data_IF_165488550045
#
_entry.id   IF_165488550045
#
_cell.length_a   1.000
_cell.length_b   1.000
_cell.length_c   1.000
_cell.angle_alpha   90.00
_cell.angle_beta   90.00
_cell.angle_gamma   90.00
#
_symmetry.space_group_name_H-M   'P 1'
#
loop_
_entity.id
_entity.type
_entity.pdbx_description
1 polymer ?
#
# COMPACT_ATOMS: atom_id res chain seq x y z
N UNK A 1 33.96 -0.95 0.26
CA UNK A 1 33.39 -2.28 1.40
C UNK A 1 32.30 -2.61 1.56
N UNK A 2 31.64 -3.67 0.98
CA UNK A 2 30.53 -4.14 1.18
C UNK A 2 30.22 -4.45 3.00
N UNK A 3 29.24 -3.40 3.58
CA UNK A 3 28.75 -3.90 4.87
C UNK A 3 27.86 -5.04 4.23
N UNK A 4 28.22 -6.42 4.82
CA UNK A 4 27.17 -7.34 5.38
C UNK A 4 25.91 -6.66 6.34
N UNK A 5 24.57 -6.62 5.69
CA UNK A 5 23.60 -6.08 6.55
C UNK A 5 23.52 -7.22 7.50
N UNK A 6 23.07 -6.74 8.96
CA UNK A 6 22.59 -7.49 10.17
C UNK A 6 22.31 -8.72 9.95
N UNK A 7 22.30 -9.93 10.81
CA UNK A 7 21.10 -10.72 10.99
C UNK A 7 19.77 -10.07 11.37
N UNK A 8 18.46 -10.66 10.80
CA UNK A 8 17.31 -10.38 11.71
C UNK A 8 17.43 -11.03 12.99
N UNK A 9 16.90 -10.02 13.78
CA UNK A 9 16.63 -10.65 15.08
C UNK A 9 15.92 -11.69 15.70
N UNK A 10 15.78 -12.37 16.36
CA UNK A 10 14.45 -13.78 16.54
C UNK A 10 13.55 -13.14 16.71
N UNK A 11 13.37 -12.18 17.57
CA UNK A 11 12.38 -11.24 18.40
C UNK A 11 11.45 -10.58 16.80
N UNK A 12 12.23 -10.16 15.95
CA UNK A 12 11.12 -9.56 14.97
C UNK A 12 10.83 -9.96 13.92
N UNK A 13 10.99 -11.81 14.02
CA UNK A 13 10.79 -12.87 12.88
C UNK A 13 8.94 -12.24 12.40
N UNK A 14 8.42 -12.29 13.58
CA UNK A 14 6.92 -12.15 12.90
C UNK A 14 6.61 -10.96 12.54
N UNK A 15 7.17 -9.84 12.75
CA UNK A 15 7.13 -8.54 12.38
C UNK A 15 7.29 -8.15 11.15
N UNK A 16 8.72 -9.11 10.97
CA UNK A 16 9.18 -9.16 9.21
C UNK A 16 8.30 -9.82 8.16
N UNK A 17 7.64 -10.73 8.73
CA UNK A 17 6.88 -11.69 7.79
C UNK A 17 5.33 -10.56 7.55
N UNK A 18 5.18 -10.02 8.82
CA UNK A 18 3.56 -9.61 8.72
C UNK A 18 3.74 -8.68 8.19
N UNK A 19 4.88 -7.56 8.28
CA UNK A 19 4.89 -5.88 7.36
C UNK A 19 5.14 -6.45 5.80
N UNK A 20 5.95 -7.65 5.57
CA UNK A 20 5.55 -8.14 4.06
C UNK A 20 4.25 -8.31 3.51
N UNK A 21 3.41 -9.08 4.35
CA UNK A 21 2.52 -9.42 3.91
C UNK A 21 1.25 -8.72 3.61
N UNK A 22 1.72 -7.44 4.54
CA UNK A 22 0.75 -6.39 4.16
C UNK A 22 0.89 -5.69 3.29
N UNK A 23 2.48 -5.20 2.55
CA UNK A 23 2.95 -4.55 1.51
C UNK A 23 2.39 -5.77 0.29
N UNK A 24 2.45 -7.44 0.12
CA UNK A 24 2.20 -7.66 -0.69
C UNK A 24 0.30 -7.28 -1.00
N UNK A 25 -0.54 -7.42 0.13
CA UNK A 25 -1.99 -7.31 0.08
C UNK A 25 -2.24 -5.80 -0.64
N UNK A 26 -1.12 -5.08 -0.05
CA UNK A 26 -1.37 -3.19 -0.93
C UNK A 26 -1.17 -3.21 -2.30
N UNK A 27 -0.12 -3.92 -2.62
CA UNK A 27 0.24 -4.21 -4.15
C UNK A 27 -0.80 -4.69 -5.00
N UNK A 28 -1.43 -6.31 -4.34
CA UNK A 28 -2.69 -6.70 -5.14
C UNK A 28 -3.65 -5.28 -5.18
N UNK A 29 -4.29 -4.86 -4.19
CA UNK A 29 -5.31 -3.55 -4.58
C UNK A 29 -4.47 -2.51 -5.52
N UNK A 30 -3.44 -1.95 -5.38
CA UNK A 30 -3.02 -1.04 -6.48
C UNK A 30 -2.85 -1.39 -7.90
N UNK A 31 -2.86 -2.82 -7.94
CA UNK A 31 -2.32 -3.22 -9.46
C UNK A 31 -4.23 -3.49 -10.01
N UNK A 32 -5.21 -3.87 -9.12
CA UNK A 32 -6.58 -3.90 -9.65
C UNK A 32 -7.09 -2.55 -9.81
N UNK A 33 -6.24 -1.40 -8.93
CA UNK A 33 -6.79 0.01 -9.36
C UNK A 33 -6.22 0.40 -10.95
N UNK A 34 -4.94 0.07 -10.82
CA UNK A 34 -4.38 0.55 -12.44
C UNK A 34 -4.86 -0.07 -13.34
N UNK A 35 -5.08 -1.55 -13.25
CA UNK A 35 -5.91 -1.88 -14.39
C UNK A 35 -7.10 -1.57 -14.80
N UNK A 36 -7.95 -0.95 -13.73
CA UNK A 36 -9.21 -0.30 -14.65
C UNK A 36 -8.66 1.59 -14.69
N UNK A 37 -7.37 1.44 -15.40
CA UNK A 37 -6.94 3.42 -15.20
C UNK A 37 -8.05 3.46 -16.87
N UNK A 38 -8.79 4.17 -16.68
CA UNK A 38 -8.94 4.48 -18.27
C UNK A 38 -8.21 5.13 -19.46
N UNK A 39 -8.37 4.55 -20.83
CA UNK A 39 -7.36 5.03 -21.75
C UNK A 39 -8.11 6.05 -22.88
N UNK A 40 -9.50 6.41 -22.84
CA UNK A 40 -10.53 7.10 -23.37
C UNK A 40 -11.38 7.83 -22.80
N UNK A 41 -12.38 6.75 -22.86
CA UNK A 41 -13.70 7.47 -21.86
C UNK A 41 -14.06 7.17 -20.50
N UNK A 42 -14.35 8.06 -19.60
CA UNK A 42 -14.54 7.79 -18.17
C UNK A 42 -15.69 7.07 -17.88
N UNK A 43 -15.71 5.51 -17.14
CA UNK A 43 -16.96 5.62 -16.74
C UNK A 43 -16.86 4.65 -15.57
N UNK A 44 -17.48 4.84 -14.82
CA UNK A 44 -17.58 5.19 -13.05
C UNK A 44 -17.24 3.63 -12.59
N UNK A 45 -18.36 2.80 -13.64
CA UNK A 45 -18.30 1.34 -12.51
C UNK A 45 -16.92 0.35 -12.71
N UNK A 46 -16.68 0.48 -13.94
CA UNK A 46 -14.77 -0.30 -13.86
C UNK A 46 -13.52 0.56 -12.67
N UNK A 47 -14.23 1.62 -12.31
CA UNK A 47 -13.19 2.60 -11.86
C UNK A 47 -13.69 1.90 -10.00
N UNK A 48 -14.95 2.46 -10.28
CA UNK A 48 -15.45 1.42 -8.52
C UNK A 48 -15.17 0.04 -8.32
N UNK A 49 -14.69 -0.74 -9.25
CA UNK A 49 -13.99 -2.42 -9.17
C UNK A 49 -12.29 -2.08 -8.20
N UNK A 50 -12.11 -0.75 -9.15
CA UNK A 50 -10.58 -0.90 -8.70
C UNK A 50 -10.12 0.16 -7.34
N UNK A 51 -11.23 1.11 -6.90
CA UNK A 51 -11.18 1.81 -5.82
C UNK A 51 -11.61 0.84 -4.71
N UNK A 52 -12.75 -0.22 -5.03
CA UNK A 52 -13.28 -1.23 -3.78
C UNK A 52 -11.98 -2.15 -3.79
N UNK A 53 -11.22 -2.23 -4.73
CA UNK A 53 -10.27 -3.54 -4.76
C UNK A 53 -8.96 -2.67 -3.48
N UNK A 54 -8.68 -1.89 -3.63
CA UNK A 54 -7.94 -0.80 -2.49
C UNK A 54 -8.29 -0.94 -1.69
N UNK A 55 -9.88 -0.65 -0.83
CA UNK A 55 -10.45 -0.53 0.63
C UNK A 55 -10.45 -1.90 0.56
N UNK A 56 -10.53 -2.77 0.19
CA UNK A 56 -10.43 -4.40 0.97
C UNK A 56 -9.12 -4.44 0.95
N UNK A 57 -8.14 -4.60 0.39
CA UNK A 57 -6.30 -4.34 0.26
C UNK A 57 -6.31 -3.59 1.83
N UNK A 58 -6.62 -1.80 2.13
CA UNK A 58 -6.71 -1.26 3.64
C UNK A 58 -6.96 -2.17 4.46
N UNK A 59 -8.05 -2.39 4.50
CA UNK A 59 -9.07 -3.56 5.40
C UNK A 59 -8.21 -4.77 6.40
N UNK A 60 -7.81 -5.31 4.92
CA UNK A 60 -6.31 -6.56 5.18
C UNK A 60 -5.15 -6.02 5.57
N UNK A 61 -4.75 -4.67 5.24
CA UNK A 61 -3.39 -4.90 5.87
C UNK A 61 -3.41 -4.16 7.12
N UNK A 62 -4.89 -3.08 7.50
CA UNK A 62 -4.73 -2.45 8.72
C UNK A 62 -4.99 -3.85 9.80
N UNK A 63 -5.50 -5.12 9.21
CA UNK A 63 -5.72 -6.40 10.50
C UNK A 63 -4.15 -6.95 10.91
N UNK A 64 -3.59 -7.05 9.69
CA UNK A 64 -2.11 -7.28 10.01
C UNK A 64 -1.09 -6.20 11.05
N UNK A 65 -1.52 -4.94 10.96
CA UNK A 65 -0.67 -4.24 11.26
C UNK A 65 -0.32 -4.39 12.99
N UNK A 66 -1.40 -4.78 13.41
CA UNK A 66 -0.65 -5.31 15.16
C UNK A 66 -0.20 -6.16 15.50
N UNK A 67 0.36 -7.17 14.68
CA UNK A 67 1.35 -7.95 14.21
C UNK A 67 2.87 -7.40 14.35
N UNK A 68 3.02 -6.37 13.61
CA UNK A 68 3.91 -5.30 13.46
C UNK A 68 4.69 -4.23 13.91
N UNK A 69 3.56 -4.34 14.88
CA UNK A 69 3.57 -2.80 15.67
C UNK A 69 4.32 -2.82 16.62
N UNK A 70 5.74 -2.68 16.55
CA UNK A 70 7.16 -2.99 17.24
C UNK A 70 7.72 -2.25 17.55
N UNK A 71 8.66 -1.37 18.48
CA UNK A 71 9.42 -0.28 18.74
C UNK A 71 10.39 -0.04 17.58
N UNK A 72 10.92 -1.32 17.09
CA UNK A 72 12.02 -1.23 15.66
C UNK A 72 10.92 -0.33 14.39
N UNK A 73 9.62 -0.46 14.51
CA UNK A 73 9.19 -0.26 13.64
C UNK A 73 7.94 0.98 13.59
N UNK A 74 8.25 1.57 14.69
CA UNK A 74 7.42 2.53 14.90
C UNK A 74 7.52 3.57 14.30
N UNK A 75 8.03 3.92 13.70
CA UNK A 75 8.01 5.16 12.77
C UNK A 75 7.74 5.04 11.69
N UNK A 76 7.90 3.82 10.85
CA UNK A 76 7.64 3.08 9.64
C UNK A 76 6.11 2.61 9.89
N UNK A 77 5.43 2.06 10.81
CA UNK A 77 4.39 1.70 11.41
C UNK A 77 3.54 3.23 11.41
N UNK A 78 3.78 4.32 11.76
CA UNK A 78 2.91 5.08 11.71
C UNK A 78 3.07 5.83 10.19
N UNK A 79 3.79 5.92 9.59
CA UNK A 79 3.91 6.34 8.13
C UNK A 79 2.84 5.30 7.33
N UNK A 80 2.85 4.13 7.59
CA UNK A 80 1.79 3.59 7.01
C UNK A 80 0.17 3.44 7.15
N UNK A 81 0.46 3.78 8.35
CA UNK A 81 -1.18 3.79 9.07
C UNK A 81 -1.34 5.18 7.90
N UNK A 82 -0.73 6.37 8.55
CA UNK A 82 -1.32 7.74 7.43
C UNK A 82 -1.37 7.41 6.34
N UNK A 83 -0.45 6.46 5.33
CA UNK A 83 -0.32 6.43 3.97
C UNK A 83 -1.91 5.54 3.57
N UNK A 84 -2.06 4.56 4.68
CA UNK A 84 -3.43 3.70 4.49
C UNK A 84 -4.96 4.91 4.24
N UNK A 85 -4.97 5.68 5.60
CA UNK A 85 -6.04 6.65 5.59
C UNK A 85 -6.03 7.73 4.56
N UNK A 86 -4.71 8.07 3.92
CA UNK A 86 -4.82 9.25 2.54
C UNK A 86 -5.20 8.35 1.33
N UNK A 87 -4.85 6.88 1.32
CA UNK A 87 -5.19 6.18 0.07
C UNK A 87 -6.74 5.82 0.43
N UNK A 88 -7.59 5.39 1.36
CA UNK A 88 -8.78 5.52 1.42
C UNK A 88 -9.42 6.33 1.58
N UNK A 89 -9.15 7.63 1.90
CA UNK A 89 -9.59 8.75 1.37
C UNK A 89 -9.64 9.42 -0.35
N UNK A 90 -8.49 9.54 -0.75
CA UNK A 90 -8.23 9.16 -2.09
C UNK A 90 -9.21 8.27 -3.10
N UNK A 91 -9.55 7.36 -2.16
CA UNK A 91 -10.27 6.44 -3.05
C UNK A 91 -11.92 6.86 -3.01
N UNK A 92 -12.17 7.37 -2.22
CA UNK A 92 -13.56 8.41 -2.41
C UNK A 92 -13.24 9.62 -3.14
N UNK A 93 -12.37 10.34 -3.42
CA UNK A 93 -12.16 11.49 -3.97
C UNK A 93 -12.19 11.03 -5.55
N UNK A 94 -11.45 9.83 -6.13
CA UNK A 94 -11.72 8.86 -7.31
C UNK A 94 -13.36 8.70 -7.95
N UNK A 95 -13.89 7.96 -7.21
CA UNK A 95 -15.22 7.71 -7.37
C UNK A 95 -16.18 8.98 -7.15
N UNK A 96 -15.59 9.85 -6.56
CA UNK A 96 -16.46 11.48 -6.57
C UNK A 96 -15.98 12.12 -8.38
N UNK A 97 -14.93 12.31 -8.77
CA UNK A 97 -15.05 12.57 -9.76
C UNK A 97 -14.97 11.63 -11.20
N UNK A 98 -14.94 10.55 -11.04
CA UNK A 98 -15.30 9.77 -11.88
C UNK A 98 -17.17 9.76 -12.27
N UNK A 99 -17.23 9.87 -11.02
CA UNK A 99 -18.86 10.13 -11.45
C UNK A 99 -19.23 11.63 -11.64
N UNK A 100 -18.51 12.92 -12.05
CA UNK A 100 -18.51 14.20 -12.28
C UNK A 100 -17.92 14.64 -13.33
N UNK A 101 -16.98 13.83 -13.94
CA UNK A 101 -16.09 14.40 -15.04
C UNK A 101 -16.38 13.39 -15.92
N UNK A 102 -16.23 14.15 -17.63
CA UNK A 102 -15.76 13.64 -18.58
C UNK A 102 -14.26 13.64 -18.95
N UNK A 103 -13.62 14.44 -18.49
CA UNK A 103 -12.12 14.85 -18.48
C UNK A 103 -11.49 13.30 -17.92
N UNK A 104 -10.66 12.91 -18.99
CA UNK A 104 -9.59 11.95 -18.48
C UNK A 104 -8.60 12.53 -17.52
N UNK A 105 -8.06 13.75 -18.36
CA UNK A 105 -6.98 14.41 -16.79
C UNK A 105 -6.95 14.74 -15.96
N UNK A 106 -8.60 14.87 -15.24
CA UNK A 106 -9.04 15.15 -14.03
C UNK A 106 -8.88 13.89 -13.33
N UNK A 107 -9.44 12.89 -13.63
CA UNK A 107 -9.12 11.31 -13.32
C UNK A 107 -7.92 11.41 -12.83
N UNK A 108 -7.04 11.05 -13.90
CA UNK A 108 -5.98 10.63 -13.62
C UNK A 108 -4.94 11.86 -12.41
N UNK A 109 -5.06 12.73 -12.34
CA UNK A 109 -4.71 13.73 -11.61
C UNK A 109 -5.42 12.75 -10.12
N UNK A 110 -6.65 12.88 -9.55
CA UNK A 110 -7.22 11.83 -8.83
C UNK A 110 -6.72 10.48 -8.34
N UNK A 111 -6.60 9.39 -9.49
CA UNK A 111 -5.59 8.39 -9.10
C UNK A 111 -4.40 8.69 -8.35
N UNK A 112 -3.69 10.02 -8.67
CA UNK A 112 -2.46 9.88 -8.07
C UNK A 112 -2.53 9.99 -6.23
N UNK A 113 -3.99 10.65 -5.68
CA UNK A 113 -4.28 10.89 -4.26
C UNK A 113 -4.75 8.92 -3.76
N UNK A 114 -4.24 8.56 -4.66
CA UNK A 114 -4.10 6.76 -3.89
C UNK A 114 -3.14 6.15 -4.31
N UNK A 115 -2.89 6.56 -5.77
CA UNK A 115 -1.43 5.91 -6.12
C UNK A 115 0.04 6.15 -4.83
N UNK A 116 -0.35 7.87 -4.74
CA UNK A 116 1.23 8.07 -4.15
C UNK A 116 1.31 7.86 -2.47
N UNK A 117 0.18 7.54 -1.55
CA UNK A 117 -0.01 6.71 -0.63
C UNK A 117 0.28 5.72 -0.58
N UNK A 118 -0.04 4.58 -1.65
CA UNK A 118 0.45 3.40 -1.20
C UNK A 118 1.94 3.27 -1.41
N UNK A 119 2.36 4.22 -2.40
CA UNK A 119 3.56 4.18 -2.62
C UNK A 119 5.11 4.23 -1.83
N UNK A 120 4.45 4.97 -0.93
CA UNK A 120 4.79 5.36 0.55
C UNK A 120 4.75 4.10 1.21
N UNK A 121 3.89 3.36 1.36
CA UNK A 121 3.84 2.14 2.27
C UNK A 121 4.81 1.11 1.40
N UNK A 122 4.78 0.97 0.43
CA UNK A 122 5.73 0.02 -0.75
C UNK A 122 7.22 0.38 -0.05
N UNK A 123 7.36 1.94 -0.23
CA UNK A 123 8.73 2.35 -0.13
C UNK A 123 9.16 2.09 1.43
N UNK A 124 8.36 2.37 2.32
CA UNK A 124 8.82 1.85 4.10
C UNK A 124 9.01 0.54 4.14
N UNK A 125 8.17 -0.35 3.13
CA UNK A 125 8.64 -1.70 3.32
C UNK A 125 9.64 -2.32 3.04
N UNK A 126 10.14 -1.49 1.93
CA UNK A 126 11.88 -2.17 1.07
C UNK A 126 12.67 -1.28 2.00
N UNK A 127 12.62 -0.75 2.52
CA UNK A 127 13.56 0.09 3.55
C UNK A 127 13.93 -0.83 4.59
N UNK A 128 12.70 -1.44 4.87
CA UNK A 128 12.71 -2.68 6.13
C UNK A 128 13.63 -3.68 5.75
N UNK A 129 12.98 -4.24 4.59
CA UNK A 129 14.00 -5.48 3.95
C UNK A 129 14.98 -5.24 3.91
N UNK A 130 15.78 -3.59 3.35
CA UNK A 130 16.96 -3.82 3.26
C UNK A 130 18.11 -3.30 4.33
N UNK A 131 17.35 -3.11 5.70
CA UNK A 131 18.28 -3.65 6.84
C UNK A 131 18.71 -4.39 7.75
N UNK A 132 18.15 -5.48 7.37
CA UNK A 132 18.16 -7.34 7.79
C UNK A 132 18.46 -7.85 6.54
N UNK A 133 19.54 -9.07 6.99
CA UNK A 133 19.62 -9.98 5.84
C UNK A 133 18.35 -10.83 6.12
N UNK A 134 17.38 -11.36 4.89
CA UNK A 134 16.41 -11.98 5.01
C UNK A 134 16.73 -13.61 5.77
N UNK A 135 15.57 -13.40 6.41
CA UNK A 135 15.56 -14.93 7.13
C UNK A 135 15.77 -15.99 6.03
N UNK A 136 16.00 -16.96 6.33
CA UNK A 136 15.79 -18.38 5.12
C UNK A 136 14.70 -18.87 5.19
N UNK A 137 14.13 -19.34 6.49
CA UNK A 137 12.56 -20.19 6.40
C UNK A 137 11.45 -18.92 6.74
N UNK A 138 10.77 -18.99 6.33
CA UNK A 138 9.10 -18.51 6.60
C UNK A 138 8.69 -19.93 7.79
N UNK A 139 8.40 -19.30 9.29
CA UNK A 139 7.90 -20.57 9.95
C UNK A 139 6.51 -19.85 10.69
#
# INVERSE_FOLDING_TARGET
>A
MFRRRPELPADLHDAWWAFIDCAEVIEGGRRVLLGVLPTGRVEPAPIAVGTDAVRRAIADARAWMPAWAVDELAEDWQECHDALDAAEAGCGHVDEVAASTDELEELLEAFQDVIDPLDTFADAERSWRRRYRPPRERT
#
